data_IF_322471093632
#
_entry.id   IF_322471093632
#
_cell.length_a   1.000
_cell.length_b   1.000
_cell.length_c   1.000
_cell.angle_alpha   90.00
_cell.angle_beta   90.00
_cell.angle_gamma   90.00
#
_symmetry.space_group_name_H-M   'P 1'
#
loop_
_entity.id
_entity.type
_entity.pdbx_description
1 polymer ?
#
# COMPACT_ATOMS: atom_id res chain seq x y z
N UNK A 1 18.33 1.54 -3.53
CA UNK A 1 16.95 1.34 -3.08
C UNK A 1 16.39 2.42 -2.97
N UNK A 2 15.34 2.44 -3.70
CA UNK A 2 14.28 3.56 -3.51
C UNK A 2 13.62 3.95 -2.02
N UNK A 3 13.22 4.81 -1.20
CA UNK A 3 12.30 4.72 0.05
C UNK A 3 10.97 3.99 -0.39
N UNK A 4 10.95 3.86 -1.00
CA UNK A 4 9.54 3.44 -1.59
C UNK A 4 9.52 1.57 -1.69
N UNK A 5 10.94 1.39 -2.29
CA UNK A 5 11.22 -0.20 -2.16
C UNK A 5 11.90 -0.59 -0.56
N UNK A 6 12.27 0.49 -0.06
CA UNK A 6 12.56 -0.01 1.75
C UNK A 6 11.14 -0.07 2.23
N UNK A 7 10.48 0.71 2.03
CA UNK A 7 8.93 0.60 2.61
C UNK A 7 8.01 -0.72 1.77
N UNK A 8 8.05 -0.88 0.62
CA UNK A 8 7.40 -2.54 0.42
C UNK A 8 8.28 -3.55 1.16
N UNK A 9 9.45 -3.53 1.16
CA UNK A 9 10.22 -4.81 1.54
C UNK A 9 9.39 -4.83 3.57
N UNK A 10 9.73 -3.32 4.07
CA UNK A 10 8.84 -3.47 5.86
C UNK A 10 7.86 -3.97 5.26
N UNK A 11 6.51 -3.18 4.77
CA UNK A 11 5.36 -4.14 4.87
C UNK A 11 5.68 -5.21 4.28
N UNK A 12 5.86 -5.97 3.75
CA UNK A 12 6.29 -7.66 3.41
C UNK A 12 6.36 -8.61 4.48
N UNK A 13 7.92 -7.68 5.23
CA UNK A 13 8.81 -8.52 6.61
C UNK A 13 7.46 -8.52 7.31
N UNK A 14 6.12 -7.54 7.66
CA UNK A 14 5.23 -7.09 8.54
C UNK A 14 5.65 -7.09 10.16
N UNK A 15 7.45 -6.94 10.79
CA UNK A 15 7.49 -6.52 12.21
C UNK A 15 7.09 -5.13 12.44
N UNK A 16 6.86 -4.44 11.82
CA UNK A 16 6.40 -2.60 11.54
C UNK A 16 5.07 -2.40 11.43
N UNK A 17 3.99 -3.10 11.36
CA UNK A 17 2.76 -2.49 11.14
C UNK A 17 2.30 -1.79 11.67
N UNK A 18 2.69 -1.42 13.07
CA UNK A 18 2.37 -0.17 14.18
C UNK A 18 3.02 1.36 13.49
N UNK A 19 4.10 0.84 12.66
CA UNK A 19 4.80 2.17 12.82
C UNK A 19 4.99 2.42 11.45
N UNK A 20 4.25 2.74 10.37
CA UNK A 20 4.10 2.89 9.15
C UNK A 20 3.19 4.53 8.63
N UNK A 21 3.93 5.12 8.54
CA UNK A 21 3.64 6.90 8.04
C UNK A 21 2.43 6.68 6.98
N UNK A 22 1.36 6.89 7.77
CA UNK A 22 0.04 7.33 6.81
C UNK A 22 0.35 7.92 5.09
N UNK A 23 1.16 8.99 4.81
CA UNK A 23 0.92 9.35 3.42
C UNK A 23 1.99 8.68 2.84
N UNK A 24 3.48 7.74 3.41
CA UNK A 24 4.10 7.06 2.87
C UNK A 24 3.52 5.67 2.12
N UNK A 25 2.61 5.10 2.95
CA UNK A 25 1.61 4.35 2.48
C UNK A 25 0.73 4.61 1.10
N UNK A 26 0.40 5.92 1.50
CA UNK A 26 -0.70 6.13 0.11
C UNK A 26 -0.06 6.10 -1.01
N UNK A 27 1.56 6.99 -0.95
CA UNK A 27 2.68 6.94 -2.23
C UNK A 27 3.11 5.74 -2.45
N UNK A 28 3.20 4.76 -1.77
CA UNK A 28 3.45 3.26 -2.39
C UNK A 28 2.21 2.68 -3.19
N UNK A 29 0.90 3.07 -2.87
CA UNK A 29 0.06 2.51 -3.31
C UNK A 29 -0.10 3.35 -4.92
N UNK A 30 -0.24 4.85 -4.66
CA UNK A 30 -0.15 5.41 -6.09
C UNK A 30 0.83 4.78 -7.12
N UNK A 31 2.48 4.35 -6.46
CA UNK A 31 3.43 3.99 -7.23
C UNK A 31 3.12 2.38 -7.89
N UNK A 32 2.53 1.48 -6.90
CA UNK A 32 1.79 0.15 -7.48
C UNK A 32 0.63 0.58 -8.17
N UNK A 33 0.60 1.70 -8.70
CA UNK A 33 -0.55 2.03 -9.90
C UNK A 33 -2.30 2.05 -9.34
N UNK A 34 -2.37 2.08 -8.31
CA UNK A 34 -3.83 2.53 -7.64
C UNK A 34 -4.03 3.66 -7.69
N UNK A 35 -5.68 4.30 -8.19
CA UNK A 35 -6.55 5.45 -8.38
C UNK A 35 -6.06 5.29 -6.90
N UNK A 36 -6.37 7.02 -6.91
CA UNK A 36 -7.19 7.54 -5.02
C UNK A 36 -8.23 8.52 -5.62
N UNK A 37 -9.27 8.47 -5.27
CA UNK A 37 -9.81 9.26 -4.11
C UNK A 37 -10.45 9.71 -2.87
N UNK A 38 -10.42 11.15 -2.60
CA UNK A 38 -10.56 11.45 -1.21
C UNK A 38 -11.66 11.91 -1.03
N UNK A 39 -12.40 11.45 0.09
CA UNK A 39 -13.53 12.08 0.61
C UNK A 39 -14.15 12.06 2.07
N UNK A 40 -13.58 13.33 2.19
CA UNK A 40 -13.28 13.68 3.42
C UNK A 40 -12.12 13.33 4.24
N UNK A 41 -11.77 12.65 5.55
CA UNK A 41 -10.25 12.14 5.98
C UNK A 41 -10.39 11.18 5.66
N UNK A 42 -11.03 9.80 4.58
CA UNK A 42 -10.67 8.78 3.77
C UNK A 42 -10.38 9.05 2.51
N UNK A 43 -9.55 7.99 2.60
CA UNK A 43 -9.03 7.71 1.00
C UNK A 43 -8.83 6.22 0.30
N UNK A 44 -9.81 6.32 -0.27
CA UNK A 44 -10.16 5.29 -1.20
C UNK A 44 -9.54 4.68 -2.46
N UNK A 45 -8.88 3.89 -1.97
CA UNK A 45 -7.81 3.00 -3.35
C UNK A 45 -8.29 2.01 -4.31
N UNK A 46 -8.55 1.94 -5.53
CA UNK A 46 -8.82 1.11 -6.44
C UNK A 46 -7.53 0.86 -7.39
N UNK A 47 -7.60 -0.25 -8.25
CA UNK A 47 -6.61 -0.43 -9.45
C UNK A 47 -7.31 -1.68 -10.40
N UNK A 48 -7.27 -1.19 -11.79
CA UNK A 48 -7.56 -2.92 -12.43
C UNK A 48 -6.88 -3.73 -12.18
N UNK A 49 -7.62 -4.67 -12.47
CA UNK A 49 -7.25 -6.37 -11.77
C UNK A 49 -6.95 -6.32 -10.66
N UNK A 50 -7.37 -5.09 -9.87
CA UNK A 50 -7.22 -5.82 -8.49
C UNK A 50 -8.66 -5.49 -7.85
N UNK A 51 -9.63 -6.73 -7.11
CA UNK A 51 -11.09 -6.87 -6.78
C UNK A 51 -11.24 -5.89 -5.68
N UNK A 52 -9.98 -6.25 -4.87
CA UNK A 52 -10.48 -5.06 -3.55
C UNK A 52 -10.36 -3.77 -3.46
N UNK A 53 -11.20 -2.85 -2.92
CA UNK A 53 -11.55 -1.52 -3.07
C UNK A 53 -10.49 -1.32 -1.39
N UNK A 54 -9.51 -0.67 -1.36
CA UNK A 54 -9.09 -0.19 -0.03
C UNK A 54 -9.54 0.82 0.59
N UNK A 55 -10.28 1.12 1.41
CA UNK A 55 -10.24 2.65 1.94
C UNK A 55 -9.46 2.51 3.55
N UNK A 56 -8.88 3.51 2.94
CA UNK A 56 -8.24 3.98 4.28
C UNK A 56 -8.40 5.23 4.75
N UNK A 57 -7.85 5.47 6.16
CA UNK A 57 -7.80 6.85 7.07
C UNK A 57 -7.01 6.71 7.91
N UNK A 58 -6.36 7.94 8.26
CA UNK A 58 -5.06 7.99 8.92
C UNK A 58 -5.85 8.26 10.51
N UNK A 59 -4.74 7.56 11.29
CA UNK A 59 -4.68 7.92 13.04
C UNK A 59 -3.80 8.45 13.33
N UNK A 60 -3.53 9.79 13.73
CA UNK A 60 -2.44 10.89 14.40
C UNK A 60 -1.15 10.17 13.28
N UNK A 61 -1.45 10.51 12.00
CA UNK A 61 -0.50 10.50 10.91
C UNK A 61 0.01 9.18 9.95
N UNK A 62 -0.49 8.21 11.18
CA UNK A 62 -0.12 6.71 11.01
C UNK A 62 -0.92 6.17 10.24
N UNK A 63 -0.59 5.00 9.31
CA UNK A 63 -1.70 3.80 9.24
C UNK A 63 -2.47 3.41 10.33
N UNK A 64 -3.50 2.70 10.07
CA UNK A 64 -3.78 1.66 10.75
C UNK A 64 -2.70 0.18 11.15
N UNK A 65 -2.69 -0.44 11.79
CA UNK A 65 -2.06 -1.73 11.96
C UNK A 65 -3.18 -2.45 11.20
N UNK A 66 -4.15 -2.46 10.96
CA UNK A 66 -5.35 -3.75 10.04
C UNK A 66 -5.06 -2.91 8.91
N UNK A 67 -4.79 -2.11 8.45
CA UNK A 67 -4.79 -1.31 6.86
C UNK A 67 -3.06 -1.74 6.50
N UNK A 68 -2.14 -1.60 7.29
CA UNK A 68 -1.12 -2.41 6.71
C UNK A 68 -1.56 -3.80 6.16
N UNK A 69 -1.88 -4.32 7.25
CA UNK A 69 -2.25 -6.01 7.32
C UNK A 69 -3.03 -6.06 5.77
N UNK A 70 -3.88 -5.48 5.40
CA UNK A 70 -4.43 -5.75 4.23
C UNK A 70 -3.91 -5.44 2.68
N UNK A 71 -3.38 -4.51 3.31
CA UNK A 71 -2.59 -3.89 2.27
C UNK A 71 -1.41 -5.20 2.16
N UNK A 72 -0.54 -6.21 2.46
CA UNK A 72 0.06 -6.74 2.88
C UNK A 72 -0.26 -7.84 2.09
N UNK A 73 -1.32 -8.24 2.30
CA UNK A 73 -2.15 -9.71 1.96
C UNK A 73 -2.65 -9.05 0.39
N UNK A 74 -3.03 -8.03 0.11
CA UNK A 74 -2.76 -7.76 -1.14
C UNK A 74 -1.95 -8.21 -2.00
N UNK A 75 -0.94 -6.43 -1.54
CA UNK A 75 0.44 -7.20 -2.24
C UNK A 75 0.96 -8.54 -3.04
N UNK A 76 0.46 -9.24 -1.51
CA UNK A 76 1.47 -10.78 -2.01
C UNK A 76 0.17 -11.69 -2.60
N UNK A 77 -1.30 -11.51 -2.88
CA UNK A 77 -2.19 -11.63 -3.66
C UNK A 77 -2.13 -11.43 -5.07
N UNK A 78 -1.77 -10.41 -5.52
CA UNK A 78 -1.37 -10.24 -6.60
C UNK A 78 -0.19 -9.75 -7.40
N UNK A 79 0.46 -10.09 -6.63
CA UNK A 79 2.52 -9.84 -6.74
C UNK A 79 2.50 -8.48 -7.14
N UNK A 80 1.95 -7.27 -6.35
CA UNK A 80 2.47 -6.25 -6.73
C UNK A 80 3.58 -5.90 -6.30
N UNK A 81 4.80 -4.80 -7.32
CA UNK A 81 5.70 -4.45 -7.02
C UNK A 81 6.71 -5.31 -7.22
N UNK A 82 6.73 -6.82 -7.83
CA UNK A 82 7.60 -7.57 -8.29
C UNK A 82 7.78 -6.79 -9.37
N UNK A 83 9.24 -6.43 -9.63
CA UNK A 83 9.46 -6.31 -11.62
C UNK A 83 9.37 -7.17 -12.19
N UNK A 84 8.77 -7.55 -12.98
CA UNK A 84 8.71 -8.57 -13.86
C UNK A 84 9.79 -8.70 -14.38
N UNK A 85 10.90 -10.25 -14.25
CA UNK A 85 11.81 -9.81 -15.11
C UNK A 85 11.34 -10.56 -16.32
N UNK A 86 9.70 -10.18 -16.98
CA UNK A 86 9.61 -10.84 -17.82
C UNK A 86 9.05 -9.31 -19.65
N UNK A 87 9.97 -8.22 -19.35
CA UNK A 87 10.54 -7.77 -20.33
C UNK A 87 11.29 -8.15 -21.41
N UNK A 88 11.07 -10.00 -21.94
CA UNK A 88 11.65 -10.23 -22.71
C UNK A 88 11.35 -9.29 -24.01
#
# INVERSE_FOLDING_TARGET
MSKQDKLLIKILLGNSDANIPFEQLCQLLRKLGFDQRIGGSHHIFTKEGVEEILNLQPKQGKAKVYQVKQIRSLILKYKLGYQDENSL
#
